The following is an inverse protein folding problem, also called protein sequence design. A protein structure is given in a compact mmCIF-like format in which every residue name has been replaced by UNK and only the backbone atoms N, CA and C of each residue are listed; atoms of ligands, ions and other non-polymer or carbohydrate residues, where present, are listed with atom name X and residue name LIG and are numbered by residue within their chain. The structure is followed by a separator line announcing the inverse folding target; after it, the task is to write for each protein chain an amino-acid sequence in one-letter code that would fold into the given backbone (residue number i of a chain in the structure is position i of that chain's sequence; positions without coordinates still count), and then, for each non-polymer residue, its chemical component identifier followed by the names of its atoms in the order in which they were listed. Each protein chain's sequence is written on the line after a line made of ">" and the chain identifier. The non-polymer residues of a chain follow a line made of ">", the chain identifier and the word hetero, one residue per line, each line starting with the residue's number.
data_IF_279783909321
#
_entry.id   IF_279783909321
#
_cell.length_a   1.000
_cell.length_b   1.000
_cell.length_c   1.000
_cell.angle_alpha   90.00
_cell.angle_beta   90.00
_cell.angle_gamma   90.00
#
_symmetry.space_group_name_H-M   'P 1'
#
loop_
_entity.id
_entity.type
_entity.pdbx_description
1 polymer ?
#
# COMPACT_ATOMS: atom_id res chain seq x y z
N UNK A 1 34.05 5.49 7.43
CA UNK A 1 34.80 6.32 7.29
C UNK A 1 33.93 7.49 6.82
N UNK A 2 32.70 6.95 6.10
CA UNK A 2 31.59 8.13 5.18
C UNK A 2 31.34 9.16 6.27
N UNK A 3 31.24 8.96 7.43
CA UNK A 3 30.44 9.59 8.11
C UNK A 3 30.66 10.89 8.48
N UNK A 4 31.75 11.17 8.48
CA UNK A 4 32.21 12.31 8.98
C UNK A 4 32.33 13.40 8.41
N UNK A 5 32.28 13.39 7.09
CA UNK A 5 32.31 14.18 5.73
C UNK A 5 31.27 15.20 5.60
N UNK A 6 29.73 14.59 5.95
CA UNK A 6 28.58 15.27 5.57
C UNK A 6 28.37 16.60 6.55
N UNK A 7 28.83 16.34 7.80
CA UNK A 7 28.47 16.87 8.72
C UNK A 7 29.67 18.64 8.19
N UNK A 8 30.90 18.56 8.37
CA UNK A 8 31.97 19.76 7.99
C UNK A 8 31.21 20.39 7.07
N UNK A 9 30.52 19.51 5.65
CA UNK A 9 30.44 20.25 4.20
C UNK A 9 29.33 21.33 4.56
N UNK A 10 27.67 20.97 5.55
CA UNK A 10 26.96 21.74 5.79
C UNK A 10 26.97 23.14 6.60
N UNK A 11 28.23 22.87 7.35
CA UNK A 11 28.72 23.85 8.40
C UNK A 11 29.28 25.44 7.44
N UNK A 12 30.25 24.53 6.60
CA UNK A 12 30.85 25.07 5.69
C UNK A 12 30.05 26.32 4.22
N UNK A 13 28.67 25.45 4.02
CA UNK A 13 27.66 26.31 3.39
C UNK A 13 26.53 27.22 3.97
N UNK A 14 26.54 26.60 5.74
CA UNK A 14 26.16 27.52 6.27
C UNK A 14 26.49 28.70 6.33
N UNK A 15 27.80 28.85 6.24
CA UNK A 15 28.91 30.00 6.83
C UNK A 15 28.60 30.81 5.17
N UNK A 16 29.22 30.09 4.09
CA UNK A 16 28.71 30.82 2.98
C UNK A 16 27.82 31.61 2.61
N UNK A 17 26.63 31.37 3.01
CA UNK A 17 25.04 31.85 3.10
C UNK A 17 24.94 32.65 3.42
N UNK A 18 25.46 33.12 4.74
CA UNK A 18 25.46 34.17 6.09
C UNK A 18 25.63 35.68 5.50
N UNK A 19 26.79 35.72 4.54
CA UNK A 19 27.71 36.94 3.96
C UNK A 19 26.05 38.21 3.19
N UNK A 20 25.69 37.40 2.71
CA UNK A 20 25.17 37.68 1.38
C UNK A 20 23.66 38.53 1.62
N UNK A 21 22.84 39.21 3.12
CA UNK A 21 22.33 39.72 3.48
C UNK A 21 22.09 40.99 3.79
N UNK A 22 21.01 41.95 3.59
CA UNK A 22 20.74 43.47 4.04
C UNK A 22 19.89 43.84 4.51
N UNK A 23 18.63 42.70 4.74
CA UNK A 23 17.60 43.10 4.95
C UNK A 23 16.64 42.19 5.57
N UNK A 24 16.99 41.29 6.28
CA UNK A 24 16.58 40.65 7.62
C UNK A 24 15.24 39.60 6.62
N UNK A 25 15.39 39.31 5.64
CA UNK A 25 14.67 38.29 4.91
C UNK A 25 15.04 37.28 4.46
N UNK A 26 15.06 35.87 4.46
CA UNK A 26 15.62 34.84 4.21
C UNK A 26 16.25 34.55 2.87
N UNK A 27 17.34 34.90 2.31
CA UNK A 27 17.23 34.62 0.23
C UNK A 27 17.14 33.31 0.52
N UNK A 28 17.13 33.36 -0.79
CA UNK A 28 16.60 32.21 -1.39
C UNK A 28 17.75 30.78 -1.57
N UNK A 29 18.76 31.19 -0.97
CA UNK A 29 20.02 30.76 -1.23
C UNK A 29 20.16 29.57 0.50
N UNK A 30 19.29 30.67 1.63
CA UNK A 30 19.22 30.11 2.71
C UNK A 30 17.97 29.26 2.79
N UNK A 31 17.01 29.60 2.06
CA UNK A 31 15.67 28.63 1.82
C UNK A 31 16.31 27.03 1.81
N UNK A 32 16.83 27.16 0.73
CA UNK A 32 17.23 26.26 -0.17
C UNK A 32 17.95 25.27 1.01
N UNK A 33 18.85 26.06 1.45
CA UNK A 33 19.63 25.33 2.99
C UNK A 33 18.92 24.85 3.75
N UNK A 34 18.04 25.38 4.04
CA UNK A 34 17.10 24.58 4.68
C UNK A 34 16.35 23.50 4.92
N UNK A 35 15.83 23.72 3.68
CA UNK A 35 14.88 22.19 2.95
C UNK A 35 16.18 21.35 2.48
N UNK A 36 17.41 21.66 2.43
CA UNK A 36 18.23 20.34 2.56
C UNK A 36 18.68 19.90 3.57
N UNK A 37 18.93 20.87 4.49
CA UNK A 37 18.91 20.34 5.77
C UNK A 37 17.73 19.35 6.75
N UNK A 38 16.62 19.40 6.12
CA UNK A 38 15.40 18.91 6.72
C UNK A 38 15.29 17.76 5.68
N UNK A 39 15.42 17.74 4.45
CA UNK A 39 15.65 16.30 3.76
C UNK A 39 16.72 15.20 4.40
N UNK A 40 17.92 15.97 4.95
CA UNK A 40 18.96 14.87 5.62
C UNK A 40 18.82 14.73 6.84
N UNK A 41 17.94 15.23 7.68
CA UNK A 41 17.27 14.96 8.83
C UNK A 41 16.18 13.63 8.25
N UNK A 42 15.40 14.14 7.29
CA UNK A 42 14.67 12.90 7.15
C UNK A 42 15.42 11.47 6.62
N UNK A 43 16.24 11.95 5.73
CA UNK A 43 16.92 10.31 5.42
C UNK A 43 17.66 10.18 6.23
N UNK A 44 18.05 11.06 7.31
CA UNK A 44 18.50 10.41 8.56
C UNK A 44 17.97 9.28 9.19
N UNK A 45 16.40 9.51 9.73
CA UNK A 45 15.47 8.61 10.34
C UNK A 45 15.33 7.77 9.47
N UNK A 46 15.07 8.16 8.08
CA UNK A 46 14.88 6.18 7.39
C UNK A 46 15.66 5.07 7.76
N UNK A 47 17.54 5.70 7.42
CA UNK A 47 17.85 4.73 8.29
C UNK A 47 18.24 4.25 9.56
N UNK A 48 18.13 5.06 10.33
CA UNK A 48 17.77 4.59 11.65
C UNK A 48 16.69 4.09 12.45
N UNK A 49 15.50 4.16 12.00
CA UNK A 49 14.40 3.43 11.26
C UNK A 49 14.83 1.93 10.95
N UNK A 50 15.64 1.85 9.96
CA UNK A 50 16.22 0.69 9.50
C UNK A 50 17.12 -0.27 9.95
N UNK A 51 17.93 0.33 10.75
CA UNK A 51 18.70 -0.01 11.57
C UNK A 51 17.64 -0.66 12.69
N UNK A 52 17.01 -0.41 13.11
CA UNK A 52 15.89 -0.57 14.30
C UNK A 52 15.26 -1.63 13.86
N UNK A 53 14.84 -1.76 12.61
CA UNK A 53 13.23 -3.16 12.11
C UNK A 53 14.88 -4.25 11.43
N UNK A 54 15.78 -3.57 10.71
CA UNK A 54 17.08 -4.77 10.89
C UNK A 54 17.91 -5.45 12.49
N UNK A 55 17.75 -4.97 13.66
CA UNK A 55 17.93 -5.36 14.81
C UNK A 55 17.24 -5.86 15.59
N UNK A 56 15.38 -6.07 15.68
CA UNK A 56 14.42 -6.73 15.47
C UNK A 56 14.22 -7.45 15.09
N UNK A 57 14.47 -8.18 13.59
CA UNK A 57 14.32 -8.88 12.90
C UNK A 57 15.37 -10.05 12.98
N UNK A 58 16.91 -9.49 13.54
CA UNK A 58 18.17 -10.48 13.70
C UNK A 58 17.42 -11.23 15.42
N UNK A 59 17.44 -10.74 16.12
CA UNK A 59 16.69 -10.74 17.89
C UNK A 59 15.68 -11.87 17.37
N UNK A 60 14.53 -11.62 16.43
CA UNK A 60 12.95 -12.30 16.45
C UNK A 60 13.71 -13.74 15.55
N UNK A 61 14.99 -13.67 14.78
CA UNK A 61 15.58 -15.12 14.32
C UNK A 61 16.32 -15.79 15.13
N UNK A 62 17.10 -14.73 16.17
CA UNK A 62 17.91 -15.43 17.34
C UNK A 62 17.14 -16.54 18.08
N UNK A 63 16.31 -16.32 18.68
CA UNK A 63 15.13 -16.18 19.64
C UNK A 63 13.98 -17.23 18.65
N UNK A 64 13.79 -17.70 17.42
CA UNK A 64 12.69 -18.01 16.99
C UNK A 64 12.13 -19.69 17.35
N UNK A 65 13.44 -20.57 18.08
CA UNK A 65 13.06 -21.76 18.63
C UNK A 65 12.60 -21.39 20.03
N UNK A 66 12.87 -20.41 20.96
CA UNK A 66 12.38 -20.04 22.10
C UNK A 66 11.23 -19.65 21.94
N UNK A 67 10.69 -18.81 21.13
CA UNK A 67 9.23 -18.15 20.72
C UNK A 67 8.31 -19.15 19.96
N UNK A 68 9.17 -20.24 19.36
CA UNK A 68 8.12 -21.40 18.67
C UNK A 68 7.72 -22.26 20.34
N UNK A 69 8.48 -22.61 21.22
CA UNK A 69 8.59 -23.17 21.91
C UNK A 69 7.12 -22.63 23.10
N UNK A 70 7.48 -21.82 23.15
CA UNK A 70 6.64 -20.46 23.88
C UNK A 70 5.35 -20.71 24.01
N UNK A 71 5.13 -20.13 22.15
CA UNK A 71 3.93 -20.25 22.11
C UNK A 71 3.34 -22.03 22.12
N UNK A 72 3.86 -23.37 21.93
CA UNK A 72 3.26 -24.50 21.65
C UNK A 72 3.18 -24.61 23.32
N UNK A 73 3.39 -24.23 24.54
CA UNK A 73 3.30 -24.27 25.52
C UNK A 73 1.89 -23.51 25.74
N UNK A 74 1.75 -22.23 25.21
CA UNK A 74 0.31 -21.78 25.67
C UNK A 74 -0.91 -22.22 24.64
N UNK A 75 -0.80 -22.95 23.65
CA UNK A 75 -1.52 -23.70 22.71
C UNK A 75 -1.76 -24.91 23.72
N UNK A 76 -0.83 -25.60 24.00
CA UNK A 76 -1.40 -26.79 25.63
C UNK A 76 -2.20 -26.13 26.39
N UNK A 77 -1.61 -25.28 27.27
CA UNK A 77 -2.70 -24.80 28.58
C UNK A 77 -3.66 -24.01 27.85
N UNK A 78 -3.78 -23.84 26.98
CA UNK A 78 -5.49 -23.30 26.50
C UNK A 78 -6.72 -24.07 25.76
N UNK A 79 -5.47 -25.75 25.20
CA UNK A 79 -6.32 -26.73 25.22
C UNK A 79 -6.50 -27.53 26.28
N UNK A 80 -5.61 -27.45 27.88
CA UNK A 80 -6.06 -27.86 28.70
C UNK A 80 -7.06 -27.14 29.49
N UNK A 81 -7.37 -25.90 29.63
CA UNK A 81 -8.20 -25.08 30.04
C UNK A 81 -9.87 -24.92 29.52
N UNK A 82 -9.77 -25.78 27.88
CA UNK A 82 -11.00 -25.93 27.59
C UNK A 82 -11.76 -27.16 27.73
N UNK A 83 -10.56 -28.41 27.98
CA UNK A 83 -11.03 -29.54 28.21
C UNK A 83 -10.93 -29.43 29.85
N UNK A 84 -10.60 -28.81 30.43
CA UNK A 84 -11.46 -28.53 31.69
C UNK A 84 -12.29 -27.87 32.21
N UNK A 85 -12.69 -27.01 31.29
CA UNK A 85 -14.45 -26.47 31.64
C UNK A 85 -15.21 -27.76 30.64
N UNK A 86 -15.12 -28.14 29.65
CA UNK A 86 -15.81 -29.24 29.21
C UNK A 86 -16.06 -30.42 30.26
N UNK A 87 -15.08 -31.01 31.00
CA UNK A 87 -15.45 -32.06 32.35
C UNK A 87 -16.24 -30.96 32.98
N UNK A 88 -16.35 -29.96 33.20
CA UNK A 88 -17.03 -29.31 34.45
C UNK A 88 -18.76 -28.87 33.57
N UNK A 89 -19.04 -29.59 32.35
CA UNK A 89 -20.39 -28.99 31.99
C UNK A 89 -20.49 -27.42 30.91
N UNK A 90 -19.34 -26.95 31.05
CA UNK A 90 -19.41 -25.65 30.28
C UNK A 90 -18.91 -25.87 28.90
N UNK A 91 -19.60 -25.67 27.99
CA UNK A 91 -18.83 -25.61 26.66
C UNK A 91 -18.39 -24.53 26.14
N UNK A 92 -16.93 -24.79 26.25
CA UNK A 92 -15.82 -23.19 26.16
C UNK A 92 -15.19 -24.14 24.71
N UNK A 93 -15.15 -23.59 23.94
CA UNK A 93 -14.17 -23.29 22.26
C UNK A 93 -13.12 -23.49 22.41
N UNK A 94 -11.57 -23.60 22.39
CA UNK A 94 -10.63 -23.57 22.44
C UNK A 94 -9.95 -22.57 21.38
N UNK A 95 -10.27 -20.90 21.76
CA UNK A 95 -10.22 -19.68 20.95
C UNK A 95 -8.80 -19.89 20.35
N UNK A 96 -7.62 -20.23 20.97
CA UNK A 96 -6.26 -20.40 20.49
C UNK A 96 -6.10 -20.69 19.57
N UNK A 97 -6.79 -20.68 18.22
CA UNK A 97 -5.69 -20.57 16.89
C UNK A 97 -5.18 -19.41 16.76
N UNK A 98 -3.82 -19.81 16.96
CA UNK A 98 -3.13 -18.81 16.46
C UNK A 98 -3.05 -19.07 14.70
N UNK A 99 -4.30 -19.54 14.40
CA UNK A 99 -4.25 -19.78 12.55
C UNK A 99 -3.05 -18.12 12.26
N UNK A 100 -2.16 -19.01 11.97
CA UNK A 100 -1.62 -17.39 10.67
C UNK A 100 -2.41 -17.35 9.33
N UNK A 101 -3.36 -16.10 10.03
CA UNK A 101 -4.50 -15.61 8.79
C UNK A 101 -3.56 -15.35 7.90
N UNK A 102 -3.86 -16.37 6.49
CA UNK A 102 -3.10 -15.63 5.09
C UNK A 102 -2.08 -14.75 4.96
N UNK A 103 -1.28 -14.69 5.73
CA UNK A 103 -0.25 -13.91 5.94
C UNK A 103 0.79 -13.89 4.64
N UNK A 104 0.56 -12.86 3.49
CA UNK A 104 0.80 -13.97 2.05
C UNK A 104 2.57 -13.66 2.54
N UNK A 105 3.38 -14.78 2.35
CA UNK A 105 4.44 -14.99 2.52
C UNK A 105 4.88 -14.69 1.19
N UNK A 106 4.53 -14.17 0.20
CA UNK A 106 4.99 -13.93 -0.82
C UNK A 106 5.51 -12.14 -0.37
N UNK A 107 4.36 -11.76 0.13
CA UNK A 107 4.41 -10.24 0.60
C UNK A 107 5.71 -9.99 1.58
N UNK A 108 5.36 -10.78 2.47
CA UNK A 108 6.71 -10.94 3.71
C UNK A 108 8.01 -11.16 2.94
N UNK A 109 8.29 -11.70 2.00
CA UNK A 109 9.87 -12.19 1.55
C UNK A 109 10.04 -11.03 0.32
N UNK A 110 8.94 -10.29 -0.43
CA UNK A 110 9.48 -8.66 -0.58
C UNK A 110 9.60 -7.82 0.41
N UNK A 111 8.59 -7.73 1.51
CA UNK A 111 9.60 -6.68 2.37
C UNK A 111 10.48 -6.51 3.29
N UNK A 112 10.85 -8.13 3.46
CA UNK A 112 12.18 -7.84 3.97
C UNK A 112 13.01 -7.81 2.81
N UNK A 113 13.01 -8.52 2.09
CA UNK A 113 14.12 -7.96 0.73
C UNK A 113 14.72 -5.89 0.77
N UNK A 114 13.18 -5.88 0.34
CA UNK A 114 13.10 -4.36 0.61
C UNK A 114 13.68 -3.65 2.13
N UNK A 115 13.06 -3.96 3.32
CA UNK A 115 13.56 -2.91 4.27
C UNK A 115 13.59 -3.84 5.51
N UNK A 116 15.13 -5.05 5.04
CA UNK A 116 15.62 -5.38 5.97
C UNK A 116 16.45 -6.01 5.79
N UNK A 117 17.31 -7.12 4.79
CA UNK A 117 18.14 -7.32 4.36
C UNK A 117 17.62 -8.33 2.68
N UNK A 118 18.13 -7.98 1.69
CA UNK A 118 18.39 -9.02 0.46
C UNK A 118 18.29 -10.55 0.32
N UNK A 119 19.43 -11.04 1.73
CA UNK A 119 18.96 -12.19 2.19
C UNK A 119 18.18 -12.79 2.86
N UNK A 120 17.24 -11.87 3.79
CA UNK A 120 16.57 -12.74 4.40
C UNK A 120 15.44 -12.55 4.15
N UNK A 121 15.16 -11.82 2.41
CA UNK A 121 13.80 -11.73 1.74
C UNK A 121 13.75 -12.70 1.04
N UNK A 122 15.39 -13.22 0.37
CA UNK A 122 15.60 -14.28 -0.48
C UNK A 122 15.52 -15.92 0.50
N UNK A 123 15.57 -15.90 1.61
CA UNK A 123 15.49 -17.32 2.18
C UNK A 123 13.76 -17.40 2.35
N UNK A 124 12.95 -16.38 2.82
CA UNK A 124 11.84 -16.19 2.94
C UNK A 124 11.01 -16.67 1.48
N UNK A 125 11.75 -15.92 0.26
CA UNK A 125 11.36 -16.41 -0.88
C UNK A 125 11.36 -17.91 -1.37
N UNK A 126 12.40 -18.04 -1.04
CA UNK A 126 13.56 -19.87 -1.58
C UNK A 126 12.20 -20.79 -0.79
N UNK A 127 11.28 -20.76 0.59
CA UNK A 127 10.58 -21.82 1.29
C UNK A 127 9.34 -21.82 0.71
N UNK A 128 9.08 -20.95 -0.26
CA UNK A 128 8.25 -20.57 -0.89
C UNK A 128 7.51 -20.61 -2.22
N UNK A 129 8.69 -20.94 -3.27
CA UNK A 129 8.24 -21.67 -3.97
C UNK A 129 8.63 -23.26 -3.92
N UNK A 130 8.92 -23.73 -2.81
CA UNK A 130 9.37 -25.03 -2.26
C UNK A 130 7.94 -25.68 -1.63
N UNK A 131 7.13 -24.46 -1.33
CA UNK A 131 5.39 -25.16 -0.93
C UNK A 131 4.52 -25.10 -2.01
N UNK A 132 5.09 -24.88 -3.34
CA UNK A 132 4.24 -24.74 -4.51
C UNK A 132 4.45 -26.16 -5.41
N UNK A 133 5.90 -26.37 -5.52
CA UNK A 133 6.12 -27.95 -6.26
C UNK A 133 5.72 -29.15 -5.19
N UNK A 134 5.13 -28.65 -4.04
CA UNK A 134 5.06 -30.09 -3.50
C UNK A 134 3.52 -30.72 -3.55
N UNK A 135 2.84 -30.42 -4.70
CA UNK A 135 1.53 -30.90 -4.74
C UNK A 135 1.49 -31.51 -6.34
N UNK A 136 2.73 -32.06 -7.01
CA UNK A 136 2.53 -32.63 -7.91
C UNK A 136 3.39 -34.07 -7.36
N UNK A 137 2.24 -35.28 -7.22
CA UNK A 137 3.30 -36.61 -7.26
C UNK A 137 3.47 -37.53 -6.63
N UNK A 138 3.12 -38.26 -6.06
CA UNK A 138 2.97 -39.97 -4.92
C UNK A 138 4.08 -40.48 -5.59
N UNK A 139 5.62 -40.62 -5.65
CA UNK A 139 6.35 -41.94 -6.26
C UNK A 139 7.69 -41.82 -5.43
N UNK A 140 7.60 -43.35 -4.48
CA UNK A 140 8.92 -43.09 -4.04
C UNK A 140 10.26 -43.77 -4.92
N UNK A 141 11.37 -43.13 -4.67
CA UNK A 141 12.15 -44.14 -4.05
C UNK A 141 13.78 -43.35 -3.57
N UNK A 142 14.31 -43.78 -2.60
CA UNK A 142 15.69 -44.02 -2.13
C UNK A 142 16.79 -43.65 -3.14
N UNK A 143 17.92 -43.24 -2.73
CA UNK A 143 19.43 -43.16 -2.79
C UNK A 143 20.49 -43.31 -4.05
N UNK A 144 21.44 -42.39 -2.96
CA UNK A 144 23.02 -42.30 -3.69
C UNK A 144 23.55 -41.43 -4.32
N UNK A 145 24.12 -40.32 -2.95
CA UNK A 145 25.63 -40.21 -3.33
C UNK A 145 26.41 -40.24 -4.53
N UNK A 146 26.87 -39.04 -5.23
CA UNK A 146 28.27 -38.83 -5.49
C UNK A 146 28.21 -38.16 -6.69
N UNK A 147 28.88 -36.81 -6.90
CA UNK A 147 29.86 -36.21 -7.48
C UNK A 147 29.82 -34.81 -7.16
N UNK A 148 31.00 -34.26 -6.21
CA UNK A 148 31.38 -32.77 -6.70
C UNK A 148 32.71 -32.94 -7.94
N UNK A 149 31.87 -31.55 -8.32
CA UNK A 149 32.81 -30.94 -9.64
C UNK A 149 32.72 -31.20 -10.78
N UNK A 150 32.26 -29.97 -11.32
CA UNK A 150 32.44 -29.67 -12.22
C UNK A 150 31.85 -28.95 -13.04
N UNK A 151 31.29 -27.55 -12.88
CA UNK A 151 30.53 -26.32 -13.44
C UNK A 151 30.75 -25.03 -12.99
N UNK A 152 31.50 -24.39 -12.82
CA UNK A 152 31.64 -23.04 -12.95
C UNK A 152 30.79 -22.85 -14.14
N UNK A 153 29.77 -22.18 -13.57
CA UNK A 153 28.60 -21.32 -14.29
C UNK A 153 28.40 -20.00 -13.07
N UNK A 154 28.49 -18.85 -14.06
CA UNK A 154 28.43 -17.44 -13.66
C UNK A 154 27.75 -17.10 -12.59
N UNK A 155 27.42 -16.33 -11.47
CA UNK A 155 26.46 -15.68 -11.20
C UNK A 155 25.82 -14.66 -11.44
N UNK A 156 24.78 -15.38 -12.54
CA UNK A 156 23.59 -14.56 -13.01
C UNK A 156 22.19 -15.63 -12.81
N UNK A 157 21.25 -15.08 -11.54
CA UNK A 157 20.15 -14.49 -11.64
C UNK A 157 19.06 -15.99 -11.67
N UNK A 158 18.93 -16.38 -10.37
CA UNK A 158 17.77 -17.15 -10.19
C UNK A 158 16.37 -17.11 -10.04
N UNK A 159 16.41 -15.37 -9.36
CA UNK A 159 15.43 -14.98 -8.41
C UNK A 159 14.87 -13.38 -9.36
N UNK A 160 15.02 -13.46 -10.57
CA UNK A 160 13.92 -12.34 -11.48
C UNK A 160 13.04 -12.44 -12.16
N UNK A 161 12.03 -11.33 -12.22
CA UNK A 161 10.83 -12.07 -12.75
C UNK A 161 10.23 -11.00 -13.73
N UNK A 162 10.04 -11.32 -14.94
CA UNK A 162 9.52 -10.08 -15.71
C UNK A 162 8.83 -9.85 -15.59
N UNK A 163 8.16 -8.36 -15.98
CA UNK A 163 6.87 -7.23 -16.01
C UNK A 163 6.63 -7.19 -17.24
N UNK A 164 5.16 -7.42 -17.24
CA UNK A 164 4.17 -8.23 -18.45
C UNK A 164 4.24 -6.58 -19.49
N UNK A 165 3.89 -5.39 -18.44
CA UNK A 165 3.75 -4.23 -19.28
C UNK A 165 5.18 -3.49 -20.12
N UNK A 166 6.42 -3.65 -19.41
CA UNK A 166 7.33 -3.14 -19.39
C UNK A 166 8.43 -3.96 -20.49
N UNK A 167 8.15 -5.25 -20.81
CA UNK A 167 9.14 -6.59 -20.97
C UNK A 167 10.35 -6.35 -20.64
N UNK A 168 10.65 -6.06 -18.98
CA UNK A 168 12.08 -5.57 -18.26
C UNK A 168 12.17 -6.52 -17.42
N UNK A 169 12.88 -7.21 -17.07
CA UNK A 169 13.24 -8.05 -16.24
C UNK A 169 13.65 -7.64 -15.10
N UNK A 170 13.37 -7.82 -14.21
CA UNK A 170 13.58 -7.34 -12.64
C UNK A 170 13.77 -8.36 -11.47
N UNK A 171 14.41 -7.50 -9.99
CA UNK A 171 14.55 -8.59 -9.11
C UNK A 171 13.04 -9.08 -8.56
N UNK A 172 13.26 -10.40 -7.89
CA UNK A 172 11.37 -10.68 -7.52
C UNK A 172 10.78 -9.69 -6.29
N UNK A 173 11.45 -9.08 -5.79
CA UNK A 173 10.82 -7.74 -4.70
C UNK A 173 10.58 -6.41 -5.75
N UNK A 174 10.97 -6.22 -6.58
CA UNK A 174 10.68 -5.32 -7.40
C UNK A 174 9.36 -5.73 -8.12
N UNK A 175 8.72 -6.78 -8.19
CA UNK A 175 7.25 -7.16 -9.11
C UNK A 175 6.60 -7.95 -8.40
N UNK A 176 5.48 -7.56 -8.31
CA UNK A 176 4.31 -8.01 -7.87
C UNK A 176 3.23 -8.98 -8.92
N UNK A 177 3.20 -9.92 -8.42
CA UNK A 177 2.72 -11.03 -9.15
C UNK A 177 0.64 -10.98 -9.08
N UNK A 178 0.32 -10.76 -10.18
CA UNK A 178 -1.56 -10.42 -9.94
C UNK A 178 -2.18 -11.90 -9.42
N UNK A 179 -3.30 -12.07 -9.58
CA UNK A 179 -4.30 -13.13 -9.46
C UNK A 179 -4.08 -14.02 -10.91
N UNK A 180 -3.92 -13.33 -11.87
CA UNK A 180 -3.65 -14.17 -13.00
C UNK A 180 -1.93 -14.72 -13.39
N UNK A 181 -1.62 -14.48 -12.34
CA UNK A 181 -0.10 -14.65 -12.42
C UNK A 181 1.13 -13.66 -13.18
N UNK A 182 0.69 -13.01 -13.29
CA UNK A 182 1.36 -11.86 -14.52
C UNK A 182 2.24 -11.23 -13.08
N UNK A 183 3.24 -10.51 -13.68
CA UNK A 183 4.10 -9.81 -12.65
C UNK A 183 4.26 -8.49 -13.17
N UNK A 184 4.26 -7.76 -12.43
CA UNK A 184 4.04 -6.14 -12.65
C UNK A 184 5.31 -5.40 -11.69
N UNK A 185 6.13 -4.79 -12.17
CA UNK A 185 7.37 -4.01 -11.89
C UNK A 185 6.40 -2.46 -11.05
N UNK A 186 7.18 -2.11 -10.11
CA UNK A 186 6.84 -0.86 -9.06
C UNK A 186 6.40 0.20 -10.07
N UNK A 187 7.02 0.88 -11.08
CA UNK A 187 6.30 1.95 -11.78
C UNK A 187 5.27 1.42 -12.71
N UNK A 188 5.22 0.45 -12.90
CA UNK A 188 4.52 -0.02 -14.54
C UNK A 188 2.83 -0.18 -13.36
N UNK A 189 3.39 -0.91 -12.20
CA UNK A 189 2.26 -1.23 -11.47
C UNK A 189 1.18 0.47 -10.93
N UNK A 190 2.20 0.86 -10.80
CA UNK A 190 1.76 3.06 -10.35
C UNK A 190 1.11 3.74 -11.44
N UNK A 191 1.80 3.17 -12.51
CA UNK A 191 1.52 4.03 -13.64
C UNK A 191 -0.06 3.65 -13.87
N UNK A 192 -0.34 1.96 -13.71
CA UNK A 192 -1.83 1.24 -14.57
C UNK A 192 -2.50 2.24 -13.28
N UNK A 193 -2.46 2.05 -11.76
CA UNK A 193 -3.31 2.33 -11.18
C UNK A 193 -4.11 3.82 -11.65
N UNK A 194 -2.74 4.79 -11.45
CA UNK A 194 -2.60 6.16 -11.87
C UNK A 194 -3.98 6.79 -13.18
N UNK A 195 -3.68 5.81 -14.44
CA UNK A 195 -4.05 5.65 -15.21
C UNK A 195 -6.24 5.16 -14.63
N UNK A 196 -6.05 3.89 -13.99
CA UNK A 196 -7.63 3.55 -13.48
C UNK A 196 -7.90 4.63 -12.70
N UNK A 197 -7.24 5.47 -11.90
CA UNK A 197 -7.84 6.12 -11.29
C UNK A 197 -8.83 7.76 -12.16
N UNK A 198 -8.21 7.70 -13.31
CA UNK A 198 -8.29 8.73 -14.02
C UNK A 198 -9.84 8.45 -14.81
N UNK A 199 -9.21 7.14 -14.97
CA UNK A 199 -10.70 6.76 -16.49
C UNK A 199 -11.33 5.71 -15.69
N UNK A 200 -12.67 6.10 -15.68
CA UNK A 200 -13.75 5.32 -15.17
C UNK A 200 -13.75 3.64 -15.98
N UNK A 201 -13.72 4.03 -17.33
CA UNK A 201 -13.62 2.77 -18.09
C UNK A 201 -12.52 1.74 -17.62
N UNK A 202 -11.27 2.14 -17.54
CA UNK A 202 -10.05 1.51 -16.17
C UNK A 202 -10.56 0.88 -15.20
N UNK A 203 -11.32 1.72 -14.59
CA UNK A 203 -11.72 1.05 -13.29
C UNK A 203 -12.30 -0.16 -12.97
N UNK A 204 -12.35 -1.34 -11.69
CA UNK A 204 -11.17 -1.02 -11.26
C UNK A 204 -9.80 -1.37 -11.98
N UNK A 205 -8.88 -1.35 -12.28
CA UNK A 205 -7.26 -2.03 -12.52
C UNK A 205 -7.05 -3.33 -12.61
N UNK A 206 -7.22 -4.26 -13.94
CA UNK A 206 -7.40 -5.54 -14.22
C UNK A 206 -6.15 -5.70 -15.42
N UNK A 207 -6.07 -7.33 -14.86
CA UNK A 207 -5.07 -8.08 -15.69
C UNK A 207 -5.67 -9.18 -16.25
N UNK A 208 -5.47 -9.47 -18.02
CA UNK A 208 -6.49 -10.67 -18.17
C UNK A 208 -7.85 -10.59 -17.48
N UNK A 209 -8.93 -9.54 -18.06
CA UNK A 209 -9.73 -9.41 -17.13
C UNK A 209 -10.81 -9.74 -16.14
N UNK A 210 -9.60 -9.76 -15.30
CA UNK A 210 -9.68 -10.17 -13.59
C UNK A 210 -9.24 -8.81 -12.59
N UNK A 211 -9.18 -8.37 -11.64
CA UNK A 211 -9.17 -7.30 -11.15
C UNK A 211 -8.50 -7.37 -10.44
N UNK A 212 -7.46 -6.39 -9.77
CA UNK A 212 -6.40 -6.55 -8.97
C UNK A 212 -7.27 -6.74 -7.29
N UNK A 213 -6.53 -7.65 -6.65
CA UNK A 213 -6.53 -7.61 -5.37
C UNK A 213 -5.83 -6.14 -4.52
N UNK A 214 -5.99 -5.54 -4.18
CA UNK A 214 -5.49 -4.33 -3.60
C UNK A 214 -4.51 -4.70 -2.51
N UNK A 215 -4.71 -5.82 -1.70
CA UNK A 215 -4.63 -6.05 -0.42
C UNK A 215 -2.81 -6.46 -0.92
N UNK A 216 -2.53 -7.00 -2.26
CA UNK A 216 -1.50 -7.30 -2.53
C UNK A 216 -0.65 -6.34 -3.32
N UNK A 217 -1.16 -5.20 -4.14
CA UNK A 217 -0.29 -4.59 -4.63
C UNK A 217 -0.24 -3.40 -3.93
N UNK A 218 -0.98 -3.25 -2.86
CA UNK A 218 -0.57 -1.75 -2.26
C UNK A 218 0.67 -1.81 -1.64
N UNK A 219 1.46 -2.42 -1.39
CA UNK A 219 2.87 -2.50 -0.98
C UNK A 219 3.54 -1.34 -2.12
N UNK A 220 3.16 -1.59 -3.26
CA UNK A 220 3.94 -0.91 -4.70
C UNK A 220 3.61 0.64 -4.79
N UNK A 221 2.26 0.74 -3.95
CA UNK A 221 1.74 2.51 -4.28
C UNK A 221 2.00 3.57 -3.45
N UNK A 222 2.08 4.10 -3.19
CA UNK A 222 2.58 5.34 -3.11
C UNK A 222 1.20 5.62 -2.11
N UNK A 223 1.59 6.47 -0.57
CA UNK A 223 0.15 6.97 -0.10
C UNK A 223 -0.62 7.60 -0.86
N UNK A 224 -0.48 8.68 -1.79
CA UNK A 224 -1.09 9.89 -2.57
C UNK A 224 -2.08 8.77 -3.62
N UNK A 225 -1.18 8.03 -3.90
CA UNK A 225 -1.53 6.98 -4.93
C UNK A 225 -3.04 6.02 -4.20
N UNK A 226 -2.90 5.57 -3.51
CA UNK A 226 -3.93 4.81 -2.11
C UNK A 226 -5.20 5.38 -2.02
N UNK A 227 -4.52 6.99 -1.72
CA UNK A 227 -5.76 7.60 -1.34
C UNK A 227 -6.54 8.35 -2.82
N UNK A 228 -5.77 8.79 -3.90
CA UNK A 228 -6.34 8.74 -5.24
C UNK A 228 -7.25 7.50 -5.18
N UNK A 229 -6.62 6.13 -5.41
CA UNK A 229 -7.68 4.69 -5.58
C UNK A 229 -8.83 4.78 -4.69
N UNK A 230 -8.77 4.91 -3.17
CA UNK A 230 -10.42 5.23 -2.59
C UNK A 230 -10.92 6.02 -3.06
N UNK A 231 -10.90 7.15 -3.62
CA UNK A 231 -11.65 8.65 -3.64
C UNK A 231 -12.32 8.22 -4.89
N UNK A 232 -11.34 7.54 -5.95
CA UNK A 232 -12.25 7.05 -7.31
C UNK A 232 -12.90 5.83 -7.10
N UNK A 233 -12.58 4.87 -6.44
CA UNK A 233 -13.26 3.92 -6.17
C UNK A 233 -14.83 4.60 -4.92
N UNK A 234 -14.91 5.32 -4.31
CA UNK A 234 -16.25 6.27 -3.93
C UNK A 234 -16.95 6.91 -4.86
N UNK A 235 -16.03 7.90 -5.84
CA UNK A 235 -16.76 8.40 -6.88
C UNK A 235 -17.00 7.71 -8.28
N UNK A 236 -16.28 6.90 -8.55
CA UNK A 236 -17.01 5.70 -9.86
C UNK A 236 -17.97 4.70 -9.05
N UNK A 237 -18.45 4.77 -8.03
CA UNK A 237 -19.57 4.08 -7.20
C UNK A 237 -20.54 4.57 -7.09
N UNK A 238 -20.47 6.13 -7.06
CA UNK A 238 -21.44 7.04 -6.57
C UNK A 238 -22.46 7.24 -7.78
N UNK A 239 -23.77 6.81 -7.99
CA UNK A 239 -24.52 7.36 -9.15
C UNK A 239 -24.58 8.58 -9.59
N UNK A 240 -25.17 9.34 -8.40
CA UNK A 240 -25.65 11.00 -9.10
C UNK A 240 -24.16 11.53 -8.12
N UNK A 241 -23.17 11.62 -9.01
CA UNK A 241 -22.14 12.23 -8.24
C UNK A 241 -22.48 14.20 -8.83
N UNK A 242 -21.75 14.70 -7.49
CA UNK A 242 -21.81 15.69 -7.13
C UNK A 242 -20.18 16.43 -7.30
N UNK A 243 -19.84 17.06 -8.19
CA UNK A 243 -18.53 17.84 -9.06
C UNK A 243 -19.06 19.35 -7.96
N UNK A 244 -18.01 19.88 -7.48
CA UNK A 244 -17.53 20.85 -6.94
C UNK A 244 -17.61 22.24 -8.32
N UNK A 245 -18.99 23.15 -8.42
CA UNK A 245 -18.87 24.17 -9.02
C UNK A 245 -18.12 25.03 -9.11
N UNK A 246 -17.34 25.57 -8.39
CA UNK A 246 -16.36 26.30 -8.62
C UNK A 246 -15.23 25.84 -10.04
N UNK A 247 -15.04 26.67 -11.01
CA UNK A 247 -14.62 26.27 -12.49
C UNK A 247 -12.83 25.66 -11.98
N UNK A 248 -12.33 26.25 -11.09
CA UNK A 248 -10.95 26.12 -10.98
C UNK A 248 -10.61 24.76 -10.15
N UNK A 249 -11.90 24.47 -9.50
CA UNK A 249 -11.92 23.22 -7.98
C UNK A 249 -12.51 21.92 -9.03
N UNK A 250 -13.53 22.08 -9.91
CA UNK A 250 -14.31 20.93 -10.28
C UNK A 250 -14.06 19.18 -9.08
N UNK A 251 -13.56 19.50 -8.20
CA UNK A 251 -13.33 18.46 -7.26
C UNK A 251 -14.93 17.68 -7.20
N UNK A 252 -14.81 16.46 -6.86
CA UNK A 252 -15.95 15.47 -6.57
C UNK A 252 -15.92 15.66 -5.15
N UNK A 253 -17.30 15.90 -4.55
CA UNK A 253 -17.57 15.83 -3.53
C UNK A 253 -18.21 14.80 -2.40
N UNK A 254 -18.06 14.01 -1.85
CA UNK A 254 -18.06 13.08 -1.14
C UNK A 254 -19.53 12.97 -0.89
N UNK A 255 -20.53 11.82 -1.26
CA UNK A 255 -21.68 11.78 -0.40
C UNK A 255 -22.05 12.12 0.96
N UNK A 256 -20.96 12.23 1.84
CA UNK A 256 -21.25 12.51 3.40
C UNK A 256 -20.96 13.94 3.47
N UNK A 257 -20.65 14.90 2.56
CA UNK A 257 -20.84 15.79 2.13
C UNK A 257 -21.58 16.67 1.62
N UNK A 258 -22.66 16.09 1.43
CA UNK A 258 -24.23 16.40 1.25
C UNK A 258 -25.25 16.30 1.98
N UNK A 259 -25.76 17.32 1.92
CA UNK A 259 -26.89 17.78 3.28
C UNK A 259 -28.17 17.84 2.30
N UNK A 260 -29.15 16.95 2.16
CA UNK A 260 -30.53 17.46 0.92
C UNK A 260 -29.68 17.84 -0.49
N UNK A 261 -30.22 19.50 -0.28
CA UNK A 261 -29.73 19.99 -1.91
C UNK A 261 -28.37 20.44 -1.99
N UNK A 262 -27.83 20.22 -0.51
CA UNK A 262 -26.79 21.17 -0.54
C UNK A 262 -25.05 20.63 -0.20
N UNK A 263 -24.18 20.09 -1.42
CA UNK A 263 -23.17 19.47 -1.54
C UNK A 263 -22.23 20.63 -0.99
N UNK A 264 -21.04 20.60 0.24
CA UNK A 264 -19.93 21.23 0.34
C UNK A 264 -18.84 20.61 0.20
N UNK A 265 -17.98 21.17 -0.95
CA UNK A 265 -16.56 20.89 -1.54
C UNK A 265 -15.77 21.01 -0.03
N UNK A 266 -14.96 20.24 0.10
CA UNK A 266 -13.92 19.98 1.42
C UNK A 266 -12.80 20.17 0.83
N UNK A 267 -12.34 20.93 -0.42
CA UNK A 267 -10.99 21.39 -0.93
C UNK A 267 -11.35 22.91 -0.87
N UNK A 268 -12.23 23.49 -0.98
CA UNK A 268 -12.53 24.90 -1.30
C UNK A 268 -13.39 25.58 -0.61
N UNK A 269 -14.51 24.77 0.34
CA UNK A 269 -15.68 25.17 0.61
C UNK A 269 -16.84 25.54 -0.11
N UNK A 270 -16.87 25.64 -1.50
CA UNK A 270 -17.95 25.99 -2.09
C UNK A 270 -19.16 24.81 -2.14
N UNK A 271 -19.93 25.93 -2.24
CA UNK A 271 -21.56 25.05 -2.04
C UNK A 271 -22.11 24.61 -3.06
N UNK A 272 -22.29 23.48 -3.76
CA UNK A 272 -23.02 23.44 -4.88
C UNK A 272 -24.35 22.37 -4.76
N UNK A 273 -25.31 22.99 -5.51
CA UNK A 273 -26.57 22.25 -4.98
C UNK A 273 -26.59 20.89 -5.90
N UNK A 274 -26.75 19.73 -5.12
CA UNK A 274 -26.82 18.18 -5.55
C UNK A 274 -27.96 18.23 -6.83
N UNK A 275 -28.64 18.70 -6.96
CA UNK A 275 -30.05 18.70 -8.00
C UNK A 275 -29.56 19.33 -9.18
N UNK A 276 -29.23 20.48 -8.97
CA UNK A 276 -28.88 21.07 -10.80
C UNK A 276 -27.47 21.20 -10.84
N UNK A 277 -26.44 20.95 -9.74
CA UNK A 277 -25.16 20.88 -10.13
C UNK A 277 -24.44 22.33 -10.32
N UNK A 278 -25.16 23.04 -10.25
CA UNK A 278 -24.75 24.81 -9.87
C UNK A 278 -24.44 25.72 -8.40
N UNK A 279 -24.05 26.71 -8.21
CA UNK A 279 -24.01 27.40 -6.67
C UNK A 279 -25.25 26.64 -6.28
N UNK A 280 -25.07 26.24 -4.77
CA UNK A 280 -25.97 26.16 -3.79
C UNK A 280 -27.22 27.93 -3.78
N UNK A 281 -28.36 27.40 -3.85
CA UNK A 281 -29.05 28.49 -3.61
C UNK A 281 -30.87 27.95 -2.40
N UNK A 282 -30.76 29.54 -2.25
CA UNK A 282 -32.25 29.19 -1.16
C UNK A 282 -33.29 28.68 -1.84
N UNK A 283 -34.30 27.94 -0.99
CA UNK A 283 -35.66 26.88 -1.64
C UNK A 283 -35.30 25.65 -2.63
N UNK A 284 -36.64 25.99 -2.90
CA UNK A 284 -36.32 24.49 -3.88
C UNK A 284 -35.79 24.79 -4.94
N UNK A 285 -35.00 23.55 -5.77
CA UNK A 285 -34.24 23.83 -6.79
C UNK A 285 -35.07 23.78 -8.24
N UNK A 286 -35.41 24.89 -9.13
CA UNK A 286 -36.20 25.35 -9.93
C UNK A 286 -36.06 23.82 -11.05
N UNK A 287 -35.07 23.65 -11.00
CA UNK A 287 -34.69 22.24 -11.88
C UNK A 287 -34.31 20.77 -11.37
N UNK A 288 -35.49 20.92 -9.99
CA UNK A 288 -35.71 19.74 -9.51
C UNK A 288 -36.88 18.86 -10.28
N UNK A 289 -36.63 17.57 -10.31
CA UNK A 289 -37.80 16.81 -11.42
C UNK A 289 -38.93 16.63 -10.54
N UNK A 290 -39.00 16.09 -9.39
CA UNK A 290 -39.94 16.03 -8.54
C UNK A 290 -40.66 16.98 -8.33
N UNK A 291 -40.19 18.32 -7.98
CA UNK A 291 -40.90 19.63 -7.83
C UNK A 291 -41.51 20.16 -9.20
N UNK A 292 -40.97 19.65 -10.24
CA UNK A 292 -41.75 19.76 -11.62
C UNK A 292 -42.65 19.05 -12.12
N UNK A 293 -42.38 17.83 -11.63
CA UNK A 293 -44.07 16.40 -11.78
C UNK A 293 -44.65 16.82 -10.89
N UNK A 294 -44.94 17.44 -9.65
CA UNK A 294 -45.66 17.47 -8.68
C UNK A 294 -46.26 19.11 -9.15
N UNK A 295 -45.66 20.13 -9.38
CA UNK A 295 -46.32 21.37 -10.42
C UNK A 295 -47.05 20.83 -11.63
N UNK A 296 -46.56 19.83 -12.35
CA UNK A 296 -47.28 19.26 -13.65
C UNK A 296 -48.87 18.55 -13.44
N UNK A 297 -48.56 17.75 -12.11
CA UNK A 297 -49.70 17.64 -12.02
C UNK A 297 -50.61 18.20 -10.91
N UNK A 298 -50.11 19.63 -10.82
CA UNK A 298 -51.17 20.28 -9.86
C UNK A 298 -51.99 21.25 -10.85
N UNK A 299 -51.58 21.69 -12.01
CA UNK A 299 -51.88 22.28 -13.22
C UNK A 299 -52.44 21.66 -14.09
N UNK A 300 -52.79 19.70 -13.90
CA UNK A 300 -53.71 19.48 -14.69
C UNK A 300 -54.69 18.92 -14.04
N UNK A 301 -54.63 19.13 -12.83
CA UNK A 301 -55.71 18.67 -11.61
C UNK A 301 -56.70 19.69 -11.62
N UNK A 302 -56.16 20.96 -11.92
CA UNK A 302 -57.11 22.18 -11.37
C UNK A 302 -57.68 22.92 -12.73
#
# INVERSE_FOLDING_TARGET
>A
MAEYTAPLRIEDLRTASKDKNRDGALNDAQVALSLFEENLESIRSVFSDRQMTQSIADAVQADAEVIANTIREEEVACEDYALAHRLNGSNVTSEVHLQSSDLNWKILARLAALYVSEDVGHELFKDTKISTEHNSDAGGQAESSSRVSAREQAPHGTDSLQCIACHEVKKYFDVIEVSCGHGYCKPCLQQLVDLATKDESLFPPRCCREPFEMSGVNIFLTKELRDQFELAKVEFGTRNRTYCCGETCSAFINPSNIEGDVATCGKCGTMTCNTCKKVAHDGHCPEDPELQATLSLATQSG
#
